data_IF_974994218570
#
_entry.id   IF_974994218570
#
_cell.length_a   1.000
_cell.length_b   1.000
_cell.length_c   1.000
_cell.angle_alpha   90.00
_cell.angle_beta   90.00
_cell.angle_gamma   90.00
#
_symmetry.space_group_name_H-M   'P 1'
#
loop_
_entity.id
_entity.type
_entity.pdbx_description
1 polymer ?
#
# COMPACT_ATOMS: atom_id res chain seq x y z
N UNK A 1 -10.21 7.62 39.36
CA UNK A 1 -9.08 8.26 38.66
C UNK A 1 -9.03 8.97 37.25
N UNK A 2 -9.84 9.51 36.41
CA UNK A 2 -10.07 9.55 35.10
C UNK A 2 -8.71 10.21 34.81
N UNK A 3 -8.13 8.96 34.34
CA UNK A 3 -6.72 10.03 33.70
C UNK A 3 -7.32 10.71 32.47
N UNK A 4 -7.35 12.04 32.34
CA UNK A 4 -7.80 13.07 30.48
C UNK A 4 -6.51 12.75 30.35
N UNK A 5 -6.38 12.42 29.16
CA UNK A 5 -5.41 12.45 27.90
C UNK A 5 -5.94 13.97 27.51
N UNK A 6 -5.22 15.14 27.36
CA UNK A 6 -5.70 15.98 27.14
C UNK A 6 -4.55 15.65 25.40
N UNK A 7 -5.62 15.99 24.11
CA UNK A 7 -5.09 15.45 23.19
C UNK A 7 -4.95 17.12 22.39
N UNK A 8 -3.67 17.20 22.29
CA UNK A 8 -3.06 18.39 21.50
C UNK A 8 -3.43 17.88 19.82
N UNK A 9 -4.00 19.53 19.28
CA UNK A 9 -4.47 19.54 17.93
C UNK A 9 -2.53 19.20 17.40
N UNK A 10 -2.30 17.91 16.94
CA UNK A 10 -1.11 18.15 15.78
C UNK A 10 -1.37 18.13 14.22
N UNK A 11 -0.30 19.00 13.79
CA UNK A 11 -0.91 18.67 11.97
C UNK A 11 -0.44 17.42 11.86
N UNK A 12 0.39 16.59 12.36
CA UNK A 12 0.76 15.17 11.77
C UNK A 12 -0.22 14.20 11.89
N UNK A 13 -1.34 14.19 13.14
CA UNK A 13 -2.41 13.76 13.29
C UNK A 13 -3.47 14.09 11.91
N UNK A 14 -3.77 15.18 12.36
CA UNK A 14 -4.70 15.84 11.28
C UNK A 14 -4.27 15.25 9.84
N UNK A 15 -3.17 15.24 9.22
CA UNK A 15 -2.44 15.14 7.97
C UNK A 15 -2.92 13.17 7.90
N UNK A 16 -2.65 12.68 8.90
CA UNK A 16 -3.36 10.92 8.75
C UNK A 16 -4.35 10.68 8.95
N UNK A 17 -5.26 11.73 9.30
CA UNK A 17 -6.48 11.47 9.64
C UNK A 17 -7.43 11.66 8.24
N UNK A 18 -6.89 12.74 7.45
CA UNK A 18 -7.61 13.53 6.10
C UNK A 18 -6.37 12.15 5.03
N UNK A 19 -5.82 11.71 5.43
CA UNK A 19 -4.96 10.37 4.63
C UNK A 19 -6.17 8.74 4.87
N UNK A 20 -6.29 9.09 5.81
CA UNK A 20 -7.40 7.63 6.45
C UNK A 20 -8.76 8.05 5.82
N UNK A 21 -9.26 9.36 5.60
CA UNK A 21 -10.65 9.48 5.04
C UNK A 21 -10.25 9.45 3.69
N UNK A 22 -9.61 9.44 2.85
CA UNK A 22 -9.47 9.60 1.66
C UNK A 22 -9.14 7.90 1.57
N UNK A 23 -8.58 7.61 1.44
CA UNK A 23 -8.62 5.72 1.61
C UNK A 23 -9.92 5.28 1.92
N UNK A 24 -10.92 5.59 3.34
CA UNK A 24 -12.25 5.04 3.45
C UNK A 24 -13.28 5.30 2.41
N UNK A 25 -13.21 6.35 1.66
CA UNK A 25 -13.94 6.80 0.61
C UNK A 25 -13.76 6.29 -0.76
N UNK A 26 -11.96 6.01 -1.09
CA UNK A 26 -11.77 5.27 -2.06
C UNK A 26 -12.15 3.87 -2.13
N UNK A 27 -12.20 3.08 -0.72
CA UNK A 27 -12.43 1.84 -0.49
C UNK A 27 -14.12 1.93 -0.82
N UNK A 28 -14.48 2.83 -0.52
CA UNK A 28 -16.00 2.88 -0.99
C UNK A 28 -16.30 3.35 -2.67
N UNK A 29 -15.52 2.84 -3.30
CA UNK A 29 -15.69 3.85 -5.15
C UNK A 29 -15.31 5.17 -5.01
N UNK A 30 -14.93 5.91 -4.24
CA UNK A 30 -15.07 7.35 -4.87
C UNK A 30 -13.53 7.15 -4.96
N UNK A 31 -12.79 7.21 -6.17
CA UNK A 31 -11.53 7.33 -6.94
C UNK A 31 -11.04 8.73 -6.74
N UNK A 32 -11.89 9.84 -7.48
CA UNK A 32 -11.32 11.02 -7.38
C UNK A 32 -11.31 11.89 -6.10
N UNK A 33 -11.82 11.07 -4.66
CA UNK A 33 -12.18 11.86 -3.44
C UNK A 33 -11.00 12.53 -3.16
N UNK A 34 -11.11 14.31 -2.79
CA UNK A 34 -10.09 15.07 -2.13
C UNK A 34 -11.05 15.70 -0.72
N UNK A 35 -9.96 15.73 0.07
CA UNK A 35 -9.97 16.37 1.42
C UNK A 35 -10.15 18.27 0.66
N UNK A 36 -10.72 18.74 0.68
CA UNK A 36 -10.34 20.10 0.13
C UNK A 36 -9.78 20.98 1.09
N UNK A 37 -10.17 20.71 2.31
CA UNK A 37 -9.15 21.57 3.86
C UNK A 37 -10.26 20.70 5.23
N UNK A 38 -9.34 21.09 5.84
CA UNK A 38 -9.59 21.16 7.31
C UNK A 38 -9.22 21.66 8.42
N UNK A 39 -10.18 22.55 9.94
CA UNK A 39 -10.25 23.12 10.58
C UNK A 39 -10.67 22.66 11.81
N UNK A 40 -10.09 23.04 12.95
CA UNK A 40 -10.14 22.88 14.27
C UNK A 40 -11.31 24.20 14.66
N UNK A 41 -13.13 24.03 15.31
CA UNK A 41 -13.57 24.75 16.17
C UNK A 41 -13.48 24.91 17.75
N UNK A 42 -12.91 25.61 18.35
CA UNK A 42 -12.68 25.40 19.52
C UNK A 42 -13.96 25.90 20.24
N UNK A 43 -15.00 24.71 21.16
CA UNK A 43 -16.07 24.92 21.90
C UNK A 43 -16.18 25.95 22.90
N UNK A 44 -17.26 25.62 23.17
CA UNK A 44 -17.44 27.26 24.92
C UNK A 44 -16.69 26.01 26.02
N UNK A 45 -16.73 24.68 26.18
CA UNK A 45 -16.07 23.79 26.94
C UNK A 45 -14.70 23.90 27.16
N UNK A 46 -13.86 23.82 25.75
CA UNK A 46 -12.40 23.75 25.95
C UNK A 46 -12.10 23.12 25.34
N UNK A 47 -12.92 22.38 24.55
CA UNK A 47 -12.81 21.05 23.57
C UNK A 47 -12.76 21.62 21.94
N UNK A 48 -12.05 21.29 21.13
CA UNK A 48 -11.84 21.23 20.06
C UNK A 48 -12.81 20.27 18.96
N UNK A 49 -13.35 21.00 17.85
CA UNK A 49 -13.84 20.07 16.72
C UNK A 49 -13.33 20.13 15.65
N UNK A 50 -12.88 19.03 15.11
CA UNK A 50 -11.80 18.97 13.91
C UNK A 50 -13.05 18.98 12.77
N UNK A 51 -13.42 19.51 11.83
CA UNK A 51 -14.16 19.41 10.74
C UNK A 51 -13.24 19.57 9.47
N UNK A 52 -13.92 18.06 8.50
CA UNK A 52 -13.04 18.25 7.19
C UNK A 52 -14.49 18.49 6.47
N UNK A 53 -13.94 19.24 5.28
CA UNK A 53 -14.97 19.99 3.78
C UNK A 53 -14.11 18.32 2.93
N UNK A 54 -15.00 17.54 2.53
CA UNK A 54 -14.29 16.48 1.20
C UNK A 54 -15.41 16.47 0.25
N UNK A 55 -14.57 16.51 -1.28
CA UNK A 55 -15.32 16.87 -2.31
C UNK A 55 -15.05 14.54 -2.68
N UNK A 56 -16.39 14.21 -2.57
CA UNK A 56 -16.18 12.66 -3.16
C UNK A 56 -16.25 12.97 -4.07
N UNK A 57 -16.85 13.28 -5.25
CA UNK A 57 -16.29 12.98 -6.30
C UNK A 57 -17.70 12.18 -6.97
N UNK A 58 -17.75 11.33 -8.34
CA UNK A 58 -18.54 9.94 -8.30
C UNK A 58 -17.80 8.69 -7.85
N UNK A 59 -18.50 7.47 -8.10
CA UNK A 59 -18.22 6.12 -7.71
C UNK A 59 -17.70 5.47 -9.49
N UNK A 60 -16.57 5.33 -8.93
CA UNK A 60 -15.96 4.50 -10.08
C UNK A 60 -16.37 3.10 -9.80
N UNK A 61 -16.10 2.44 -10.97
CA UNK A 61 -16.05 0.75 -11.75
C UNK A 61 -15.23 0.41 -11.77
N UNK A 62 -14.26 -0.71 -11.52
CA UNK A 62 -13.14 -1.72 -12.11
C UNK A 62 -13.82 -2.43 -14.11
N UNK A 63 -13.24 -1.92 -14.40
CA UNK A 63 -13.78 -1.96 -16.11
C UNK A 63 -12.92 -3.03 -16.93
N UNK A 64 -11.41 -2.88 -16.72
CA UNK A 64 -10.73 -3.94 -17.27
C UNK A 64 -9.18 -3.78 -17.03
N UNK A 65 -8.97 -5.12 -16.05
CA UNK A 65 -7.97 -5.46 -15.40
C UNK A 65 -6.99 -6.33 -15.98
N UNK A 66 -5.74 -5.62 -16.39
CA UNK A 66 -4.96 -6.56 -17.07
C UNK A 66 -3.58 -6.11 -16.04
N UNK A 67 -2.67 -8.18 -16.46
CA UNK A 67 -1.25 -8.42 -15.82
C UNK A 67 -0.52 -8.57 -17.06
N UNK A 68 0.50 -7.08 -17.18
CA UNK A 68 2.04 -7.44 -18.05
C UNK A 68 3.35 -7.77 -17.32
N UNK A 69 3.47 -9.28 -17.96
CA UNK A 69 4.57 -9.62 -17.37
C UNK A 69 5.92 -9.51 -18.07
N UNK A 70 7.11 -9.77 -17.61
CA UNK A 70 8.11 -9.53 -18.17
C UNK A 70 8.25 -11.29 -19.06
N UNK A 71 9.06 -11.27 -20.32
CA UNK A 71 8.62 -12.32 -21.30
C UNK A 71 9.24 -13.34 -20.51
N UNK A 72 10.01 -13.50 -19.26
CA UNK A 72 11.10 -14.63 -18.90
C UNK A 72 9.60 -15.01 -17.61
N UNK A 73 8.29 -14.66 -17.73
CA UNK A 73 7.60 -14.97 -16.50
C UNK A 73 6.42 -15.87 -16.87
N UNK A 74 6.27 -17.26 -16.05
CA UNK A 74 4.98 -18.17 -17.39
C UNK A 74 3.98 -17.82 -16.35
N UNK A 75 2.79 -16.93 -17.65
CA UNK A 75 1.80 -16.85 -16.95
C UNK A 75 0.68 -17.63 -16.60
N UNK A 76 1.17 -19.55 -16.04
CA UNK A 76 0.34 -19.88 -15.84
C UNK A 76 0.15 -19.58 -14.33
N UNK A 77 1.28 -18.99 -13.58
CA UNK A 77 1.85 -19.08 -12.10
C UNK A 77 1.03 -18.03 -11.95
N UNK A 78 0.27 -17.07 -12.64
CA UNK A 78 -0.84 -16.09 -12.03
C UNK A 78 -1.79 -15.97 -12.42
N UNK A 79 -2.36 -17.38 -12.49
CA UNK A 79 -4.02 -17.97 -13.30
C UNK A 79 -4.83 -17.39 -12.34
N UNK A 80 -4.57 -17.21 -11.14
CA UNK A 80 -5.72 -17.13 -9.91
C UNK A 80 -5.57 -15.42 -9.52
N UNK A 81 -4.72 -14.40 -10.12
CA UNK A 81 -4.61 -13.20 -10.16
C UNK A 81 -5.95 -13.08 -11.39
N UNK A 82 -5.75 -13.90 -12.45
CA UNK A 82 -6.91 -14.13 -13.52
C UNK A 82 -8.26 -14.10 -12.66
N UNK A 83 -8.47 -14.87 -12.12
CA UNK A 83 -9.74 -15.35 -11.15
C UNK A 83 -10.44 -13.97 -10.37
N UNK A 84 -9.49 -13.51 -9.72
CA UNK A 84 -9.68 -12.32 -9.26
C UNK A 84 -10.14 -11.17 -10.26
N UNK A 85 -9.53 -10.62 -11.32
CA UNK A 85 -9.79 -9.56 -12.26
C UNK A 85 -10.89 -10.19 -12.80
N UNK A 86 -11.40 -11.11 -12.92
CA UNK A 86 -12.98 -11.90 -13.73
C UNK A 86 -13.90 -11.00 -12.26
N UNK A 87 -13.71 -11.77 -10.96
CA UNK A 87 -13.90 -11.03 -10.06
C UNK A 87 -14.39 -9.45 -9.72
N UNK A 88 -13.29 -9.02 -9.89
CA UNK A 88 -13.67 -7.38 -9.84
C UNK A 88 -14.52 -6.63 -11.12
N UNK A 89 -13.89 -7.25 -11.92
CA UNK A 89 -14.85 -6.35 -13.37
C UNK A 89 -16.34 -5.93 -12.75
N UNK A 90 -16.23 -4.48 -12.80
CA UNK A 90 -17.93 -4.27 -12.69
C UNK A 90 -18.29 -4.05 -11.61
N UNK A 91 -17.04 -4.21 -10.75
CA UNK A 91 -17.27 -3.80 -8.85
C UNK A 91 -16.95 -2.25 -8.99
N UNK A 92 -17.62 -1.84 -7.50
CA UNK A 92 -17.34 -0.11 -7.19
C UNK A 92 -15.35 -0.64 -7.28
N UNK A 93 -14.68 0.47 -7.38
CA UNK A 93 -13.52 0.59 -7.08
C UNK A 93 -12.65 0.82 -5.68
N UNK A 94 -12.03 -0.12 -5.42
CA UNK A 94 -11.38 -0.10 -4.17
C UNK A 94 -10.01 -0.17 -3.55
N UNK A 95 -9.56 1.20 -3.38
CA UNK A 95 -8.05 0.82 -3.44
C UNK A 95 -7.55 -0.36 -2.68
N UNK A 96 -8.51 -1.28 -1.43
CA UNK A 96 -7.62 -1.94 -0.67
C UNK A 96 -7.63 -3.53 -1.48
N UNK A 97 -8.43 -3.08 -2.45
CA UNK A 97 -8.54 -4.21 -3.88
C UNK A 97 -7.35 -4.57 -4.44
N UNK A 98 -6.91 -3.22 -4.87
CA UNK A 98 -5.60 -2.66 -5.78
C UNK A 98 -4.56 -3.46 -4.76
N UNK A 99 -4.17 -3.08 -3.68
CA UNK A 99 -3.11 -3.57 -2.82
C UNK A 99 -3.55 -4.82 -2.13
N UNK A 100 -4.11 -5.73 -2.41
CA UNK A 100 -4.73 -7.08 -2.59
C UNK A 100 -3.82 -7.44 -3.49
N UNK A 101 -4.16 -7.19 -4.97
CA UNK A 101 -3.68 -7.69 -6.02
C UNK A 101 -2.27 -7.59 -6.03
N UNK A 102 -1.97 -6.61 -5.72
CA UNK A 102 -0.24 -5.98 -5.63
C UNK A 102 0.75 -7.12 -4.70
N UNK A 103 -0.02 -7.38 -3.51
CA UNK A 103 0.48 -8.27 -2.34
C UNK A 103 0.09 -9.65 -2.78
N UNK A 104 -0.56 -10.04 -3.82
CA UNK A 104 -0.82 -11.14 -4.02
C UNK A 104 0.35 -11.65 -4.96
N UNK A 105 0.75 -10.53 -6.31
CA UNK A 105 1.41 -10.97 -7.25
C UNK A 105 2.88 -11.00 -6.77
N UNK A 106 3.40 -9.78 -5.66
CA UNK A 106 4.69 -9.83 -4.78
C UNK A 106 4.62 -11.26 -4.55
N UNK A 107 3.55 -12.18 -3.82
CA UNK A 107 3.59 -13.21 -3.33
C UNK A 107 3.85 -14.81 -3.94
N UNK A 108 3.15 -14.11 -5.09
CA UNK A 108 3.68 -15.54 -6.23
C UNK A 108 4.55 -15.10 -6.76
N UNK A 109 5.69 -13.80 -7.10
CA UNK A 109 6.67 -13.86 -7.48
C UNK A 109 8.06 -14.30 -6.41
N UNK A 110 7.55 -14.11 -5.01
CA UNK A 110 8.60 -14.79 -4.09
C UNK A 110 8.60 -15.84 -3.94
N UNK A 111 7.60 -16.77 -4.20
CA UNK A 111 7.47 -18.13 -4.27
C UNK A 111 8.01 -19.04 -5.50
N UNK A 112 7.80 -18.26 -6.44
CA UNK A 112 8.85 -18.78 -7.67
C UNK A 112 10.20 -18.27 -8.17
N UNK A 113 10.37 -17.52 -6.95
CA UNK A 113 12.00 -17.68 -7.29
C UNK A 113 12.14 -16.27 -8.59
N UNK A 114 11.16 -15.54 -8.62
CA UNK A 114 11.33 -14.24 -9.57
C UNK A 114 12.02 -13.19 -8.86
N UNK A 115 13.49 -12.94 -8.77
CA UNK A 115 14.01 -11.99 -7.83
C UNK A 115 13.85 -10.75 -8.11
N UNK A 116 13.54 -9.70 -7.31
CA UNK A 116 13.96 -8.28 -7.50
C UNK A 116 12.73 -7.59 -8.82
N UNK A 117 11.56 -7.93 -8.24
CA UNK A 117 10.35 -7.28 -9.18
C UNK A 117 9.92 -6.01 -8.22
N UNK A 118 9.43 -5.45 -9.19
CA UNK A 118 8.43 -4.35 -8.94
C UNK A 118 7.04 -4.19 -9.40
N UNK A 119 6.12 -4.37 -8.70
CA UNK A 119 4.91 -4.67 -9.19
C UNK A 119 4.27 -3.44 -9.07
N UNK A 120 3.76 -2.60 -10.02
CA UNK A 120 3.39 -0.96 -10.55
C UNK A 120 1.88 -1.42 -10.80
N UNK A 121 0.75 -0.60 -10.44
CA UNK A 121 -0.70 -0.14 -10.90
C UNK A 121 -0.65 1.14 -11.97
N UNK A 122 -0.77 0.49 -13.20
CA UNK A 122 -1.02 2.06 -14.19
C UNK A 122 -3.15 2.21 -14.02
N UNK A 123 -3.18 3.25 -13.51
CA UNK A 123 -4.93 3.22 -13.70
C UNK A 123 -4.92 4.20 -14.86
N UNK A 124 -6.30 4.12 -15.37
CA UNK A 124 -6.56 5.07 -16.23
C UNK A 124 -7.79 5.12 -16.71
N UNK A 125 -8.78 5.94 -16.30
CA UNK A 125 -10.10 6.48 -16.57
C UNK A 125 -10.55 6.39 -18.54
N UNK A 126 -11.49 5.57 -18.70
CA UNK A 126 -11.58 5.34 -19.75
C UNK A 126 -13.17 5.53 -20.42
N UNK A 127 -14.03 5.79 -19.35
CA UNK A 127 -15.21 6.46 -19.73
C UNK A 127 -15.58 7.65 -18.38
N UNK A 128 -16.86 8.42 -18.18
CA UNK A 128 -16.87 9.12 -16.94
C UNK A 128 -16.63 8.50 -15.79
N UNK A 129 -16.97 7.31 -15.44
CA UNK A 129 -16.75 6.61 -14.40
C UNK A 129 -16.15 5.10 -14.05
N UNK A 130 -15.73 5.20 -15.07
CA UNK A 130 -14.90 3.46 -15.25
C UNK A 130 -13.10 3.44 -15.52
N UNK A 131 -12.46 2.41 -14.72
CA UNK A 131 -11.36 2.74 -14.43
C UNK A 131 -10.58 1.21 -15.05
N UNK A 132 -9.54 1.04 -16.15
CA UNK A 132 -8.71 0.63 -16.51
C UNK A 132 -7.78 0.14 -15.89
N UNK A 133 -7.11 -0.93 -14.98
CA UNK A 133 -5.86 -1.10 -14.41
C UNK A 133 -4.96 -1.92 -14.90
N UNK A 134 -3.85 -1.64 -15.37
CA UNK A 134 -2.76 -2.39 -15.89
C UNK A 134 -1.64 -2.74 -14.71
N UNK A 135 -1.66 -4.02 -14.16
CA UNK A 135 -0.77 -4.45 -13.13
C UNK A 135 0.65 -4.99 -14.39
N UNK A 136 1.63 -3.90 -13.94
CA UNK A 136 3.00 -4.28 -14.84
C UNK A 136 3.95 -4.61 -13.54
N UNK A 137 4.57 -5.74 -13.97
CA UNK A 137 5.69 -6.76 -13.34
C UNK A 137 6.86 -5.92 -14.45
N UNK A 138 7.95 -5.50 -13.40
CA UNK A 138 8.87 -5.19 -13.76
C UNK A 138 10.33 -5.56 -13.20
N UNK A 139 11.35 -6.29 -14.13
CA UNK A 139 12.59 -6.03 -13.22
C UNK A 139 12.82 -4.43 -12.03
N UNK A 140 13.47 -4.96 -10.96
CA UNK A 140 13.52 -4.16 -9.74
C UNK A 140 15.39 -3.99 -10.04
N UNK A 141 15.68 -2.66 -9.62
CA UNK A 141 17.01 -2.57 -9.52
C UNK A 141 17.82 -3.84 -8.48
N UNK A 142 18.44 -4.43 -8.15
CA UNK A 142 19.19 -5.62 -7.73
C UNK A 142 19.85 -4.84 -6.37
N UNK A 143 19.34 -4.94 -5.16
CA UNK A 143 20.12 -4.85 -4.24
C UNK A 143 20.55 -5.60 -3.47
N UNK A 144 21.77 -5.56 -2.63
CA UNK A 144 22.02 -6.77 -2.10
C UNK A 144 22.63 -6.15 -0.63
N UNK A 145 22.49 -7.12 0.37
CA UNK A 145 23.29 -6.47 1.61
C UNK A 145 24.44 -6.76 1.42
N UNK A 146 25.16 -5.30 1.28
CA UNK A 146 26.46 -5.52 1.56
C UNK A 146 27.20 -5.67 3.00
N UNK A 147 26.93 -5.67 3.77
CA UNK A 147 27.30 -5.40 5.21
C UNK A 147 26.22 -5.41 6.52
N UNK A 148 26.47 -6.44 7.48
CA UNK A 148 25.37 -6.06 8.80
C UNK A 148 26.83 -5.68 9.96
N UNK A 149 26.02 -4.24 10.18
CA UNK A 149 26.67 -3.92 11.37
C UNK A 149 25.94 -3.58 12.58
N UNK A 150 26.40 -4.10 13.61
CA UNK A 150 25.89 -4.20 14.98
C UNK A 150 26.45 -3.75 15.93
N UNK A 151 25.86 -2.62 16.07
CA UNK A 151 26.09 -1.51 17.05
C UNK A 151 25.61 -2.23 18.62
N UNK A 152 26.58 -1.17 20.03
CA UNK A 152 25.56 -1.14 21.27
C UNK A 152 25.37 -2.56 21.57
N UNK A 153 26.39 -3.30 21.29
CA UNK A 153 26.71 -5.04 22.04
C UNK A 153 28.17 -4.95 22.79
N UNK A 154 27.73 -5.67 24.03
CA UNK A 154 29.01 -5.09 24.89
C UNK A 154 28.64 -6.36 25.62
N UNK A 155 27.94 -6.81 25.44
CA UNK A 155 27.73 -8.71 26.38
C UNK A 155 28.10 -9.66 25.52
N UNK A 156 27.40 -9.91 24.23
CA UNK A 156 26.96 -10.97 23.93
C UNK A 156 27.77 -11.38 22.48
N UNK A 157 28.69 -12.24 22.51
CA UNK A 157 29.72 -12.44 21.18
C UNK A 157 28.58 -12.49 19.89
N UNK A 158 29.21 -11.69 18.88
CA UNK A 158 28.51 -10.84 17.94
C UNK A 158 27.91 -11.75 16.64
N UNK A 159 28.80 -13.75 16.96
CA UNK A 159 28.17 -14.24 15.68
C UNK A 159 26.74 -14.70 16.37
N UNK A 160 26.36 -15.07 17.25
CA UNK A 160 25.33 -15.42 17.82
C UNK A 160 24.09 -14.34 17.68
N UNK A 161 24.26 -13.10 17.82
CA UNK A 161 23.59 -11.69 17.09
C UNK A 161 23.22 -12.38 15.75
N UNK A 162 24.47 -12.29 14.52
CA UNK A 162 24.35 -12.45 13.54
C UNK A 162 23.85 -13.92 12.84
N UNK A 163 23.50 -15.03 13.60
CA UNK A 163 23.09 -16.26 13.44
C UNK A 163 21.69 -16.02 14.01
N UNK A 164 21.02 -15.26 14.61
CA UNK A 164 19.52 -14.65 14.88
C UNK A 164 18.88 -13.24 14.04
N UNK A 165 20.04 -13.09 13.03
CA UNK A 165 19.31 -12.35 11.83
C UNK A 165 18.64 -13.00 10.45
N UNK A 166 17.60 -12.94 10.02
CA UNK A 166 16.89 -13.12 9.52
C UNK A 166 17.79 -13.23 7.53
N UNK A 167 18.73 -12.15 8.05
CA UNK A 167 19.18 -11.99 6.44
C UNK A 167 21.09 -12.19 6.91
N UNK A 168 21.51 -12.55 5.50
CA UNK A 168 23.30 -12.65 5.73
C UNK A 168 23.73 -11.29 4.42
N UNK A 169 24.56 -10.89 4.98
CA UNK A 169 25.54 -10.24 4.20
C UNK A 169 25.64 -10.99 2.47
N UNK A 170 24.98 -10.11 1.72
CA UNK A 170 24.99 -11.17 0.50
C UNK A 170 24.06 -10.96 -0.12
N UNK A 171 22.99 -11.42 0.87
CA UNK A 171 21.19 -11.35 0.60
C UNK A 171 20.73 -10.30 -0.41
N UNK A 172 20.37 -10.92 -1.19
CA UNK A 172 19.36 -9.90 -2.00
C UNK A 172 18.42 -9.24 -0.90
N UNK A 173 18.52 -7.86 -0.85
CA UNK A 173 17.03 -7.11 -0.11
C UNK A 173 16.16 -7.02 -1.34
N UNK A 174 14.92 -7.78 -0.70
CA UNK A 174 13.56 -8.07 -0.77
C UNK A 174 12.70 -7.07 -0.05
N UNK A 175 11.33 -6.53 -0.66
CA UNK A 175 10.33 -5.64 -0.05
C UNK A 175 9.63 -6.95 1.39
N UNK A 176 10.44 -7.63 1.50
CA UNK A 176 9.70 -9.02 2.07
C UNK A 176 9.73 -9.10 3.44
N UNK A 177 10.87 -8.01 3.97
CA UNK A 177 11.81 -8.24 4.81
C UNK A 177 11.07 -7.30 5.97
#
# INVERSE_FOLDING_TARGET
KFISQKVYLNKDIVRLDTWLLENYYKNEGYYDVEVLNSFAELNEQGSFKLVFNIDAGEKYFFNNLTLTLPEDYDKKDFRDIEKIFKKLKGKNYSLNSVEKILKEIDKIASLKLYDFIDAKVEEKIVDKNKLNLDFKMQDSKKYYVERINILGNFQTIEEVIRNSLFVDEGDPLNNVL
#
